data_IF_101346970455
#
_entry.id   IF_101346970455
#
_cell.length_a   1.000
_cell.length_b   1.000
_cell.length_c   1.000
_cell.angle_alpha   90.00
_cell.angle_beta   90.00
_cell.angle_gamma   90.00
#
_symmetry.space_group_name_H-M   'P 1'
#
loop_
_entity.id
_entity.type
_entity.pdbx_description
1 polymer ?
#
# COMPACT_ATOMS: atom_id res chain seq x y z
N UNK A 1 -30.34 18.44 9.21
CA UNK A 1 -29.56 17.49 8.86
C UNK A 1 -29.93 15.95 8.89
N UNK A 2 -29.26 15.25 8.43
CA UNK A 2 -29.80 13.99 7.46
C UNK A 2 -28.32 13.13 8.55
N UNK A 3 -29.71 12.27 9.49
CA UNK A 3 -29.29 11.60 10.57
C UNK A 3 -29.14 10.16 10.31
N UNK A 4 -29.25 10.24 9.14
CA UNK A 4 -29.02 8.51 7.96
C UNK A 4 -27.95 7.58 8.61
N UNK A 5 -27.85 6.42 9.28
CA UNK A 5 -26.72 5.62 9.62
C UNK A 5 -25.87 5.22 8.40
N UNK A 6 -24.51 5.34 8.19
CA UNK A 6 -23.58 4.74 7.29
C UNK A 6 -23.35 2.95 7.54
N UNK A 7 -23.39 2.36 6.96
CA UNK A 7 -22.71 0.94 7.40
C UNK A 7 -21.32 0.70 6.63
N UNK A 8 -20.43 0.25 6.77
CA UNK A 8 -19.31 -0.03 6.35
C UNK A 8 -19.22 -1.47 6.07
N UNK A 9 -19.84 -2.00 4.77
CA UNK A 9 -20.26 -3.38 4.45
C UNK A 9 -19.00 -3.84 3.75
N UNK A 10 -17.42 -3.49 3.54
CA UNK A 10 -16.67 -4.38 2.85
C UNK A 10 -15.26 -3.41 3.04
N UNK A 11 -13.98 -3.84 2.60
CA UNK A 11 -12.79 -3.55 3.03
C UNK A 11 -11.36 -4.08 2.34
N UNK A 12 -10.95 -3.47 1.41
CA UNK A 12 -9.95 -3.71 0.84
C UNK A 12 -8.43 -2.98 0.95
N UNK A 13 -7.77 -3.65 1.72
CA UNK A 13 -6.44 -2.71 2.04
C UNK A 13 -5.26 -3.36 1.66
N UNK A 14 -4.26 -2.64 1.02
CA UNK A 14 -2.79 -2.69 0.82
C UNK A 14 -1.63 -2.20 1.58
N UNK A 15 -0.71 -2.63 2.51
CA UNK A 15 -0.41 -2.09 3.73
C UNK A 15 1.24 -2.96 3.80
N UNK A 16 1.89 -2.16 4.39
CA UNK A 16 3.16 -3.06 4.36
C UNK A 16 3.37 -4.52 5.20
N UNK A 17 4.03 -5.12 4.73
CA UNK A 17 3.91 -7.04 4.88
C UNK A 17 2.03 -7.36 5.15
N UNK A 18 1.18 -6.62 4.30
CA UNK A 18 0.13 -6.90 4.10
C UNK A 18 -0.61 -6.82 2.52
N UNK A 19 -0.81 -7.58 1.69
CA UNK A 19 -1.30 -7.36 0.43
C UNK A 19 -2.96 -7.28 0.61
N UNK A 20 -3.19 -8.12 1.54
CA UNK A 20 -4.29 -8.25 2.03
C UNK A 20 -5.50 -8.10 3.77
N UNK A 21 -6.73 -8.37 3.74
CA UNK A 21 -7.28 -7.82 5.03
C UNK A 21 -7.22 -8.89 5.66
N UNK A 22 -6.72 -9.85 5.09
CA UNK A 22 -6.46 -11.25 6.22
C UNK A 22 -5.38 -10.86 7.30
N UNK A 23 -4.35 -10.77 5.85
CA UNK A 23 -2.72 -10.52 6.36
C UNK A 23 -2.40 -9.60 6.93
N UNK A 24 -3.31 -8.50 7.19
CA UNK A 24 -3.37 -6.95 7.88
C UNK A 24 -3.34 -7.80 9.29
N UNK A 25 -5.19 -8.00 9.67
CA UNK A 25 -5.40 -8.58 10.45
C UNK A 25 -4.71 -9.34 11.27
N UNK A 26 -3.76 -9.93 11.30
CA UNK A 26 -2.71 -11.20 11.13
C UNK A 26 -1.67 -10.62 12.12
N UNK A 27 -1.33 -9.32 11.20
CA UNK A 27 -0.54 -8.61 11.65
C UNK A 27 -1.06 -7.44 12.99
N UNK A 28 -1.74 -6.86 13.20
CA UNK A 28 -2.43 -6.39 14.03
C UNK A 28 -2.11 -7.52 15.35
N UNK A 29 -2.77 -8.73 14.82
CA UNK A 29 -3.30 -9.58 16.41
C UNK A 29 -1.78 -9.91 17.13
N UNK A 30 -0.87 -10.06 16.00
CA UNK A 30 0.74 -10.10 16.47
C UNK A 30 1.10 -9.36 17.08
N UNK A 31 0.74 -8.14 16.78
CA UNK A 31 1.63 -6.78 17.30
C UNK A 31 2.55 -6.55 16.74
N UNK A 32 2.41 -7.24 15.47
CA UNK A 32 3.79 -7.15 14.28
C UNK A 32 4.44 -5.79 13.79
N UNK A 33 5.53 -5.47 14.46
CA UNK A 33 6.65 -4.32 13.52
C UNK A 33 6.45 -4.84 12.22
N UNK A 34 5.15 -3.68 11.51
CA UNK A 34 6.09 -3.29 10.19
C UNK A 34 6.99 -2.44 9.40
N UNK A 35 7.42 -1.71 10.24
CA UNK A 35 8.50 -0.56 10.15
C UNK A 35 9.42 -1.46 9.38
N UNK A 36 10.39 -1.27 8.32
CA UNK A 36 12.00 -1.44 8.07
C UNK A 36 12.68 0.16 7.64
N UNK A 37 14.19 -0.55 7.25
CA UNK A 37 14.89 0.75 6.42
C UNK A 37 14.18 0.78 5.04
N UNK A 38 14.52 1.78 4.71
CA UNK A 38 13.96 1.72 2.94
C UNK A 38 14.89 0.69 2.17
N UNK A 39 14.31 0.14 1.23
CA UNK A 39 14.45 -1.18 0.80
C UNK A 39 15.72 -0.53 -0.08
N UNK A 40 16.75 -1.30 -0.54
CA UNK A 40 17.32 -1.28 -1.41
C UNK A 40 17.23 -1.14 -3.02
N UNK A 41 15.84 -1.63 -3.27
CA UNK A 41 15.46 -1.62 -4.91
C UNK A 41 14.62 -0.06 -4.70
N UNK A 42 14.51 0.48 -3.72
CA UNK A 42 13.89 1.87 -4.35
C UNK A 42 14.90 2.86 -4.27
N UNK A 43 15.65 3.57 -3.64
CA UNK A 43 16.71 4.25 -3.66
C UNK A 43 17.67 3.81 -2.39
N UNK A 44 19.61 4.40 -3.14
CA UNK A 44 20.15 4.73 -1.66
C UNK A 44 19.83 5.63 -0.55
N UNK A 45 19.48 4.96 0.60
CA UNK A 45 19.24 6.22 1.75
C UNK A 45 20.39 6.62 2.40
N UNK A 46 21.45 5.97 2.15
CA UNK A 46 22.92 6.62 2.82
C UNK A 46 23.35 7.77 2.03
N UNK A 47 23.00 7.93 0.88
CA UNK A 47 23.03 9.22 0.34
C UNK A 47 22.81 10.14 0.35
N UNK A 48 21.15 10.18 1.01
CA UNK A 48 20.51 11.30 1.55
C UNK A 48 20.06 11.33 3.23
N UNK A 49 21.28 10.36 4.05
CA UNK A 49 20.65 10.59 5.32
C UNK A 49 21.72 11.22 5.89
N UNK A 50 21.62 12.18 7.12
CA UNK A 50 22.61 12.61 7.70
C UNK A 50 21.62 12.79 9.74
N UNK A 51 22.63 12.18 10.43
CA UNK A 51 22.13 11.99 12.10
C UNK A 51 21.79 14.07 12.32
N UNK A 52 22.50 14.97 11.42
CA UNK A 52 21.92 16.29 12.14
C UNK A 52 20.90 16.88 10.98
N UNK A 53 19.60 17.08 11.91
CA UNK A 53 18.86 17.77 11.40
C UNK A 53 18.70 19.02 10.61
N UNK A 54 20.02 19.37 11.12
CA UNK A 54 20.05 20.76 10.44
C UNK A 54 20.91 20.77 9.12
N UNK A 55 21.41 19.68 8.65
CA UNK A 55 21.74 19.43 7.37
C UNK A 55 21.23 19.14 5.97
N UNK A 56 21.26 20.61 5.33
CA UNK A 56 21.13 21.14 3.78
C UNK A 56 20.65 19.15 2.89
N UNK A 57 19.81 19.10 2.41
CA UNK A 57 19.81 18.16 1.34
C UNK A 57 19.74 16.62 1.71
N UNK A 58 19.44 17.02 2.96
CA UNK A 58 19.67 15.02 3.94
C UNK A 58 18.36 14.96 4.37
N UNK A 59 17.97 14.18 5.00
CA UNK A 59 16.90 13.26 5.36
C UNK A 59 17.51 12.59 6.95
N UNK A 60 17.24 12.66 8.08
CA UNK A 60 17.17 12.00 9.65
C UNK A 60 16.41 10.93 9.68
N UNK A 61 15.81 10.91 8.55
CA UNK A 61 14.91 8.84 9.03
C UNK A 61 14.87 8.37 7.83
N UNK A 62 15.58 7.09 8.35
CA UNK A 62 15.82 6.07 7.04
C UNK A 62 14.74 4.64 7.16
N UNK A 63 13.98 5.03 8.20
CA UNK A 63 12.63 4.16 8.02
C UNK A 63 11.30 4.37 7.68
N UNK A 64 10.67 3.22 7.14
CA UNK A 64 9.38 3.58 6.73
C UNK A 64 8.68 2.26 6.75
N UNK A 65 7.40 2.31 6.32
CA UNK A 65 6.51 1.34 6.20
C UNK A 65 6.26 1.02 4.32
N UNK A 66 7.06 -0.24 3.85
CA UNK A 66 7.28 -0.37 2.82
C UNK A 66 6.28 -1.14 2.30
N UNK A 67 5.39 -1.01 1.30
CA UNK A 67 4.63 -2.24 0.48
C UNK A 67 5.84 -2.66 -1.07
N UNK A 68 5.86 -3.70 -0.48
CA UNK A 68 6.94 -4.93 -1.05
C UNK A 68 6.01 -6.12 -2.07
N UNK A 69 6.26 -6.46 -3.20
CA UNK A 69 5.81 -7.92 -3.45
C UNK A 69 4.25 -7.76 -4.23
N UNK A 70 3.74 -6.70 -4.63
CA UNK A 70 2.89 -5.82 -5.09
C UNK A 70 3.03 -5.88 -6.51
N UNK A 71 2.29 -7.23 -7.31
CA UNK A 71 2.18 -7.21 -8.53
C UNK A 71 0.86 -6.57 -9.21
N UNK A 72 0.48 -5.62 -10.29
CA UNK A 72 -0.39 -5.32 -10.75
C UNK A 72 -1.16 -6.70 -12.03
N UNK A 73 -2.18 -6.96 -12.13
CA UNK A 73 -2.45 -7.50 -12.89
C UNK A 73 -3.57 -6.82 -14.15
N UNK A 74 -2.74 -6.23 -14.91
CA UNK A 74 -3.93 -5.24 -16.04
C UNK A 74 -4.50 -5.62 -16.90
N UNK A 75 -4.35 -7.20 -16.99
CA UNK A 75 -5.40 -8.15 -17.72
C UNK A 75 -6.65 -8.06 -17.03
N UNK A 76 -6.41 -8.14 -16.16
CA UNK A 76 -7.74 -8.59 -15.07
C UNK A 76 -9.08 -7.23 -15.49
N UNK A 77 -8.43 -6.22 -15.43
CA UNK A 77 -8.71 -4.96 -15.80
C UNK A 77 -9.20 -4.62 -17.07
N UNK A 78 -8.97 -5.59 -17.95
CA UNK A 78 -8.92 -5.05 -19.77
C UNK A 78 -8.03 -4.06 -20.21
N UNK A 79 -6.95 -3.77 -19.04
CA UNK A 79 -6.22 -2.32 -19.53
C UNK A 79 -5.00 -3.27 -19.99
N UNK A 80 -4.60 -2.89 -21.23
CA UNK A 80 -3.18 -3.48 -21.96
C UNK A 80 -1.91 -3.23 -21.21
N UNK A 81 -0.63 -4.43 -21.06
CA UNK A 81 0.05 -4.44 -19.87
C UNK A 81 1.02 -3.45 -20.12
N UNK A 82 0.99 -2.33 -21.72
CA UNK A 82 2.38 -1.49 -21.52
C UNK A 82 1.55 -0.25 -20.90
N UNK A 83 0.47 -0.09 -21.24
CA UNK A 83 -0.53 1.15 -20.18
C UNK A 83 -0.94 0.58 -19.14
N UNK A 84 -0.47 -0.46 -18.59
CA UNK A 84 -0.71 -1.12 -16.75
C UNK A 84 0.35 -0.25 -15.97
N UNK A 85 1.51 -1.01 -16.97
CA UNK A 85 2.87 -0.25 -16.45
C UNK A 85 3.10 1.02 -16.13
N UNK A 86 2.47 1.79 -17.23
CA UNK A 86 2.43 3.65 -16.71
C UNK A 86 1.70 3.98 -15.39
N UNK A 87 0.29 3.66 -15.31
CA UNK A 87 -0.06 3.85 -14.46
C UNK A 87 0.65 3.76 -12.86
N UNK A 88 0.56 4.86 -11.88
CA UNK A 88 1.21 5.12 -10.95
C UNK A 88 0.47 4.29 -10.03
N UNK A 89 1.85 4.01 -9.42
CA UNK A 89 1.71 2.70 -8.57
C UNK A 89 0.50 2.62 -7.63
N UNK A 90 0.25 3.43 -6.81
CA UNK A 90 -0.67 4.36 -6.16
C UNK A 90 -2.15 3.64 -6.26
N UNK A 91 -2.47 4.17 -7.89
CA UNK A 91 -3.56 3.91 -8.94
C UNK A 91 -3.90 2.42 -8.91
N UNK A 92 -2.65 1.83 -9.43
CA UNK A 92 -2.45 0.21 -9.07
C UNK A 92 -3.21 -0.21 -8.01
N UNK A 93 -2.50 0.26 -7.10
CA UNK A 93 -2.90 -0.58 -5.49
C UNK A 93 -4.18 0.08 -4.96
N UNK A 94 -4.95 1.06 -5.37
CA UNK A 94 -6.37 1.95 -4.71
C UNK A 94 -7.13 0.82 -6.24
N UNK A 95 -6.83 0.59 -7.21
CA UNK A 95 -7.80 -0.43 -8.12
C UNK A 95 -7.75 -1.83 -7.63
N UNK A 96 -6.71 -2.41 -7.28
CA UNK A 96 -6.94 -3.78 -6.45
C UNK A 96 -7.32 -3.60 -4.88
N UNK A 97 -7.29 -2.67 -4.24
CA UNK A 97 -8.14 -2.80 -3.24
C UNK A 97 -9.54 -2.19 -3.04
N UNK A 98 -10.16 -1.87 -4.07
CA UNK A 98 -11.41 -1.20 -4.22
C UNK A 98 -11.91 -2.54 -4.94
N UNK A 99 -11.35 -3.76 -5.58
CA UNK A 99 -11.58 -4.85 -5.79
C UNK A 99 -12.05 -5.46 -5.14
N UNK A 100 -10.62 -5.84 -3.88
CA UNK A 100 -10.61 -6.31 -2.30
C UNK A 100 -12.10 -5.92 -2.11
N UNK A 101 -12.17 -4.88 -1.87
CA UNK A 101 -13.39 -4.23 -0.75
C UNK A 101 -14.70 -4.84 -1.55
N UNK A 102 -15.12 -4.61 -3.01
CA UNK A 102 -15.91 -5.17 -3.52
C UNK A 102 -16.37 -6.87 -3.30
N UNK A 103 -15.35 -7.68 -3.40
CA UNK A 103 -15.59 -9.11 -3.20
C UNK A 103 -15.65 -9.34 -1.51
N UNK A 104 -15.43 -8.17 -0.87
CA UNK A 104 -15.56 -8.68 1.02
C UNK A 104 -16.93 -8.43 0.74
N UNK A 105 -17.71 -7.24 0.30
CA UNK A 105 -19.34 -7.00 0.16
C UNK A 105 -19.97 -7.61 -0.06
N UNK A 106 -19.46 -9.21 -1.03
CA UNK A 106 -20.47 -9.78 -1.94
C UNK A 106 -21.15 -8.50 -3.03
N UNK A 107 -20.33 -7.51 -3.87
CA UNK A 107 -20.57 -7.02 -4.75
C UNK A 107 -19.71 -7.11 -5.78
N UNK A 108 -18.91 -8.09 -6.25
CA UNK A 108 -18.18 -8.49 -7.37
C UNK A 108 -18.52 -9.13 -8.78
N UNK A 109 -19.75 -9.09 -8.48
CA UNK A 109 -20.54 -9.71 -9.66
C UNK A 109 -21.07 -8.78 -10.91
#
# INVERSE_FOLDING_TARGET
MNNEKIAIIGLGIIAPKALNKDDFWKNVLEGRNCISEVPADRWDWKLYYSEDHKALDKTYSKIGGFIEGFKFDSLRYKIPPQTGAQISRLQQMTIEAVRMALEDSGYDK
#
